data_IF_985185906324
#
_entry.id   IF_985185906324
#
_cell.length_a   1.000
_cell.length_b   1.000
_cell.length_c   1.000
_cell.angle_alpha   90.00
_cell.angle_beta   90.00
_cell.angle_gamma   90.00
#
_symmetry.space_group_name_H-M   'P 1'
#
loop_
_entity.id
_entity.type
_entity.pdbx_description
1 polymer ?
#
# COMPACT_ATOMS: atom_id res chain seq x y z
N UNK A 1 -13.74 13.38 -3.79
CA UNK A 1 -13.24 12.49 -4.70
C UNK A 1 -11.98 12.59 -5.24
N UNK A 2 -10.65 12.40 -4.87
CA UNK A 2 -9.62 12.45 -5.84
C UNK A 2 -9.76 11.59 -6.97
N UNK A 3 -9.53 11.35 -8.19
CA UNK A 3 -9.91 10.61 -9.00
C UNK A 3 -8.18 10.01 -9.09
N UNK A 4 -8.40 8.62 -8.54
CA UNK A 4 -7.54 7.68 -8.96
C UNK A 4 -6.30 8.22 -10.07
N UNK A 5 -4.83 8.33 -9.33
CA UNK A 5 -3.85 8.21 -9.98
C UNK A 5 -3.28 7.42 -11.30
N UNK A 6 -3.75 7.89 -12.95
CA UNK A 6 -3.08 6.58 -13.34
C UNK A 6 -1.74 6.96 -13.90
N UNK A 7 -1.41 5.41 -13.28
CA UNK A 7 0.46 5.62 -13.96
C UNK A 7 0.34 4.29 -15.42
N UNK A 8 0.11 4.49 -15.92
CA UNK A 8 0.06 3.41 -17.51
C UNK A 8 -0.75 2.01 -16.97
N UNK A 9 -0.23 1.26 -18.17
CA UNK A 9 -0.84 -0.15 -17.78
C UNK A 9 0.58 -1.33 -17.67
N UNK A 10 0.26 -2.06 -17.05
CA UNK A 10 1.24 -3.20 -17.52
C UNK A 10 1.18 -4.29 -17.69
N UNK A 11 1.67 -5.74 -17.93
CA UNK A 11 1.44 -6.60 -18.93
C UNK A 11 2.58 -7.52 -17.79
N UNK A 12 1.67 -9.10 -17.72
CA UNK A 12 2.26 -9.59 -16.41
C UNK A 12 3.14 -10.31 -17.40
N UNK A 13 4.22 -10.88 -16.30
CA UNK A 13 5.44 -11.77 -17.35
C UNK A 13 4.80 -12.76 -16.68
N UNK A 14 5.79 -14.00 -17.81
CA UNK A 14 5.51 -15.60 -17.56
C UNK A 14 5.56 -16.01 -16.49
N UNK A 15 6.26 -15.56 -15.28
CA UNK A 15 5.97 -16.10 -13.75
C UNK A 15 5.17 -15.30 -13.05
N UNK A 16 4.03 -14.58 -13.88
CA UNK A 16 2.94 -13.44 -12.94
C UNK A 16 3.57 -12.46 -12.29
N UNK A 17 5.07 -11.60 -12.50
CA UNK A 17 5.46 -10.84 -12.26
C UNK A 17 4.79 -9.39 -12.69
N UNK A 18 5.23 -8.45 -12.12
CA UNK A 18 4.60 -7.37 -12.83
C UNK A 18 5.56 -6.05 -12.27
N UNK A 19 6.26 -4.97 -13.79
CA UNK A 19 7.13 -4.16 -13.54
C UNK A 19 6.36 -3.13 -12.97
N UNK A 20 6.41 -2.24 -11.57
CA UNK A 20 6.03 -1.35 -11.09
C UNK A 20 6.48 -0.09 -11.77
N UNK A 21 5.56 0.71 -12.61
CA UNK A 21 5.82 2.01 -13.27
C UNK A 21 6.68 2.87 -12.46
N UNK A 22 7.67 3.96 -13.23
CA UNK A 22 9.14 4.04 -12.46
C UNK A 22 8.09 5.50 -12.16
N UNK A 23 7.26 6.48 -12.27
CA UNK A 23 6.77 7.11 -11.65
C UNK A 23 6.40 7.18 -10.61
N UNK A 24 5.43 5.82 -10.60
CA UNK A 24 4.91 5.52 -9.26
C UNK A 24 5.87 4.93 -8.24
N UNK A 25 7.17 4.58 -8.62
CA UNK A 25 8.15 3.90 -7.61
C UNK A 25 8.81 5.12 -7.22
N UNK A 26 9.03 6.49 -8.00
CA UNK A 26 9.43 7.25 -7.38
C UNK A 26 8.62 8.22 -6.40
N UNK A 27 7.56 8.62 -6.73
CA UNK A 27 6.20 9.52 -5.89
C UNK A 27 5.85 8.70 -4.44
N UNK A 28 6.06 6.95 -4.13
CA UNK A 28 5.78 6.54 -3.38
C UNK A 28 7.00 5.98 -2.71
N UNK A 29 8.31 6.02 -3.35
CA UNK A 29 9.83 5.79 -2.70
C UNK A 29 9.53 4.16 -2.67
N UNK A 30 9.33 3.65 -3.73
CA UNK A 30 9.35 2.21 -3.49
C UNK A 30 10.85 1.92 -4.34
N UNK A 31 11.68 0.88 -3.64
CA UNK A 31 12.80 0.75 -3.60
C UNK A 31 13.03 -0.95 -3.53
N UNK A 32 13.79 -1.59 -4.39
CA UNK A 32 14.17 -2.72 -3.97
C UNK A 32 14.44 -3.74 -3.04
N UNK A 33 13.80 -4.39 -2.53
CA UNK A 33 13.50 -4.91 -1.15
C UNK A 33 12.67 -4.63 -0.79
N UNK A 34 11.16 -3.49 -1.10
CA UNK A 34 10.17 -3.13 0.25
C UNK A 34 9.33 -3.90 0.09
N UNK A 35 8.94 -4.87 1.33
CA UNK A 35 7.63 -5.76 1.24
C UNK A 35 6.35 -4.83 0.67
N UNK A 36 5.58 -5.82 -0.35
CA UNK A 36 4.14 -5.55 -0.76
C UNK A 36 3.55 -6.42 -0.21
N UNK A 37 2.08 -6.48 0.41
CA UNK A 37 1.48 -6.90 0.52
C UNK A 37 0.25 -6.57 -0.35
N UNK A 38 -0.26 -8.10 -0.85
CA UNK A 38 -1.43 -8.19 -1.93
C UNK A 38 -2.39 -8.64 -1.42
N UNK A 39 -3.60 -7.80 -1.93
CA UNK A 39 -4.54 -7.98 -0.87
C UNK A 39 -6.04 -8.20 -1.91
N UNK A 40 -7.19 -8.65 -2.17
CA UNK A 40 -8.03 -8.83 -2.94
C UNK A 40 -9.61 -8.74 -2.09
N UNK A 41 -10.42 -7.95 -2.49
CA UNK A 41 -11.93 -7.74 -2.07
C UNK A 41 -12.45 -9.20 -2.44
N UNK A 42 -13.53 -9.08 -1.17
CA UNK A 42 -14.69 -10.39 -1.43
C UNK A 42 -15.05 -10.40 -2.96
N UNK A 43 -15.08 -9.23 -3.60
CA UNK A 43 -15.52 -9.94 -5.14
C UNK A 43 -14.75 -10.27 -5.95
N UNK A 44 -13.34 -10.55 -5.67
CA UNK A 44 -11.98 -10.82 -6.75
C UNK A 44 -11.75 -10.35 -7.75
N UNK A 45 -12.48 -8.96 -7.74
CA UNK A 45 -12.03 -7.84 -9.76
C UNK A 45 -11.10 -7.47 -9.06
N UNK A 46 -10.02 -7.17 -7.60
CA UNK A 46 -9.31 -5.45 -7.91
C UNK A 46 -8.60 -6.12 -6.84
N UNK A 47 -7.42 -6.39 -7.23
CA UNK A 47 -5.86 -6.45 -6.06
C UNK A 47 -5.35 -5.06 -5.83
N UNK A 48 -5.18 -5.05 -4.33
CA UNK A 48 -4.59 -3.94 -3.86
C UNK A 48 -3.24 -4.27 -3.26
N UNK A 49 -2.26 -3.38 -4.08
CA UNK A 49 -0.75 -3.33 -3.33
C UNK A 49 -0.69 -2.39 -1.97
N UNK A 50 0.03 -2.95 -1.13
CA UNK A 50 0.26 -1.94 0.34
C UNK A 50 1.69 -2.25 0.52
N UNK A 51 1.75 -1.09 0.95
CA UNK A 51 3.39 -0.73 1.22
C UNK A 51 3.34 -1.70 3.26
N UNK A 52 4.25 -2.49 2.99
CA UNK A 52 4.19 -3.36 4.58
C UNK A 52 4.19 -2.62 5.74
N UNK A 53 5.48 -1.36 5.83
CA UNK A 53 6.06 -0.55 6.18
C UNK A 53 4.51 0.40 7.02
N UNK A 54 3.13 0.61 5.93
CA UNK A 54 2.66 1.68 6.19
C UNK A 54 1.34 1.22 7.41
N UNK A 55 1.71 -0.51 7.35
CA UNK A 55 0.82 -0.99 8.98
C UNK A 55 1.23 -0.61 9.83
N UNK A 56 3.11 -0.98 9.99
CA UNK A 56 3.44 -0.57 10.93
C UNK A 56 3.28 0.93 11.45
N UNK A 57 3.14 1.91 10.91
CA UNK A 57 2.72 3.06 10.86
C UNK A 57 1.60 3.61 11.50
N UNK A 58 0.62 2.39 10.55
CA UNK A 58 -0.68 2.24 11.23
C UNK A 58 -1.47 1.76 12.63
N UNK A 59 -0.11 0.84 12.88
CA UNK A 59 -0.35 0.33 14.37
C UNK A 59 0.08 1.64 15.67
N UNK A 60 1.51 1.85 15.03
CA UNK A 60 1.70 3.04 15.72
C UNK A 60 1.51 4.26 16.45
N UNK A 61 0.69 4.77 15.23
CA UNK A 61 -0.70 5.73 15.72
C UNK A 61 -2.08 5.47 15.91
N UNK A 62 -2.40 3.97 16.09
CA UNK A 62 -3.61 3.43 16.76
C UNK A 62 -3.25 3.47 18.40
N UNK A 63 -2.09 2.53 18.60
CA UNK A 63 -1.29 2.61 20.05
C UNK A 63 -1.78 4.13 20.33
N UNK A 64 -0.85 5.26 19.68
CA UNK A 64 -0.74 6.71 20.32
C UNK A 64 -1.91 6.91 20.56
N UNK A 65 -2.85 6.76 19.72
CA UNK A 65 -4.55 7.51 19.75
C UNK A 65 -4.92 6.85 21.11
N UNK A 66 -4.72 5.50 21.06
CA UNK A 66 -5.67 4.60 22.66
C UNK A 66 -4.82 5.49 23.57
N UNK A 67 -3.24 5.70 23.83
CA UNK A 67 -3.08 6.25 25.34
C UNK A 67 -3.34 7.90 25.33
N UNK A 68 -3.70 8.40 24.40
CA UNK A 68 -4.57 9.90 24.12
C UNK A 68 -5.75 10.02 24.79
N UNK A 69 -6.70 8.95 25.08
CA UNK A 69 -8.19 8.57 25.04
C UNK A 69 -8.13 8.46 26.31
N UNK A 70 -7.25 7.66 26.64
CA UNK A 70 -7.10 6.80 28.48
C UNK A 70 -6.89 7.94 29.24
N UNK A 71 -5.71 8.75 28.95
CA UNK A 71 -5.22 9.63 29.65
C UNK A 71 -6.62 11.43 30.09
N UNK A 72 -7.29 11.13 29.13
CA UNK A 72 -8.66 12.11 29.59
C UNK A 72 -9.68 11.99 30.02
N UNK A 73 -9.48 10.53 30.71
CA UNK A 73 -10.94 9.75 30.95
C UNK A 73 -9.73 9.66 33.13
#
# INVERSE_FOLDING_TARGET
MRMVDFYGSVTVGERGQIALPSKLRRELGIQAGDKILVTCGPEKKIIHLIKADMLAEMFDEWETLRKRIREKE
#
